data_IF_264657871669
#
_entry.id   IF_264657871669
#
_cell.length_a   1.000
_cell.length_b   1.000
_cell.length_c   1.000
_cell.angle_alpha   90.00
_cell.angle_beta   90.00
_cell.angle_gamma   90.00
#
_symmetry.space_group_name_H-M   'P 1'
#
loop_
_entity.id
_entity.type
_entity.pdbx_description
1 polymer ?
#
# COMPACT_ATOMS: atom_id res chain seq x y z
N UNK A 1 19.40 -8.04 -19.32
CA UNK A 1 18.05 -8.39 -18.53
C UNK A 1 17.87 -7.68 -17.76
N UNK A 2 17.60 -6.17 -17.52
CA UNK A 2 17.21 -5.05 -17.32
C UNK A 2 15.83 -5.19 -16.78
N UNK A 3 15.06 -5.57 -15.50
CA UNK A 3 13.74 -5.76 -14.76
C UNK A 3 13.40 -3.83 -15.28
N UNK A 4 12.53 -4.45 -16.30
CA UNK A 4 11.53 -2.80 -16.40
C UNK A 4 10.82 -3.03 -15.40
N UNK A 5 11.45 -2.27 -14.43
CA UNK A 5 10.48 -1.84 -12.72
C UNK A 5 9.24 -1.14 -13.35
N UNK A 6 8.26 -1.80 -13.68
CA UNK A 6 6.90 -1.06 -14.12
C UNK A 6 6.83 0.07 -12.58
N UNK A 7 6.85 1.22 -12.89
CA UNK A 7 6.85 2.52 -12.41
C UNK A 7 5.36 3.01 -12.78
N UNK A 8 4.33 3.07 -11.79
CA UNK A 8 3.43 3.72 -11.90
C UNK A 8 2.21 2.59 -11.76
N UNK A 9 0.74 2.90 -11.93
CA UNK A 9 -0.34 2.39 -11.39
C UNK A 9 -0.58 0.76 -11.95
N UNK A 10 0.37 0.04 -13.32
CA UNK A 10 0.26 -0.88 -13.37
C UNK A 10 1.55 -1.85 -12.65
N UNK A 11 2.29 -1.42 -11.96
CA UNK A 11 2.56 -2.21 -10.60
C UNK A 11 1.76 -2.29 -9.79
N UNK A 12 0.67 -1.39 -9.70
CA UNK A 12 -0.24 -1.83 -8.40
C UNK A 12 -1.48 -2.82 -8.62
N UNK A 13 -1.91 -2.56 -10.24
CA UNK A 13 -2.61 -3.34 -10.74
C UNK A 13 -2.19 -4.77 -10.55
N UNK A 14 -1.14 -5.44 -10.95
CA UNK A 14 -0.43 -6.40 -11.43
C UNK A 14 -0.19 -7.33 -9.55
N UNK A 15 -0.31 -6.53 -8.90
CA UNK A 15 0.34 -6.84 -7.17
C UNK A 15 -0.81 -6.93 -6.36
N UNK A 16 -2.41 -6.18 -6.86
CA UNK A 16 -3.98 -6.36 -6.87
C UNK A 16 -4.46 -7.60 -7.18
N UNK A 17 -4.24 -7.66 -8.54
CA UNK A 17 -4.52 -9.35 -8.90
C UNK A 17 -4.28 -10.07 -8.42
N UNK A 18 -2.90 -10.25 -8.20
CA UNK A 18 -2.08 -11.03 -7.32
C UNK A 18 -2.71 -11.93 -6.18
N UNK A 19 -3.26 -10.42 -5.19
CA UNK A 19 -3.52 -10.56 -3.96
C UNK A 19 -4.90 -10.95 -4.13
N UNK A 20 -5.34 -11.03 -5.17
CA UNK A 20 -6.84 -11.24 -5.52
C UNK A 20 -6.61 -13.24 -5.45
N UNK A 21 -5.76 -13.58 -6.16
CA UNK A 21 -5.84 -14.98 -6.09
C UNK A 21 -5.11 -15.62 -5.14
N UNK A 22 -4.68 -15.19 -4.21
CA UNK A 22 -4.33 -15.42 -2.61
C UNK A 22 -5.05 -15.25 -1.71
N UNK A 23 -6.10 -14.58 -1.70
CA UNK A 23 -6.85 -14.54 -0.46
C UNK A 23 -6.81 -14.03 1.05
N UNK A 24 -5.19 -13.20 1.02
CA UNK A 24 -5.16 -13.25 2.45
C UNK A 24 -4.70 -12.14 2.94
N UNK A 25 -5.14 -11.88 4.34
CA UNK A 25 -5.50 -10.57 5.19
C UNK A 25 -4.29 -9.56 5.18
N UNK A 26 -2.96 -10.46 5.52
CA UNK A 26 -1.16 -10.03 5.15
C UNK A 26 -1.18 -9.73 3.90
N UNK A 27 -1.02 -9.74 2.71
CA UNK A 27 -1.21 -9.33 1.46
C UNK A 27 -1.44 -7.81 0.92
N UNK A 28 -2.27 -7.02 1.39
CA UNK A 28 -3.21 -6.44 1.51
C UNK A 28 -2.36 -4.96 2.15
N UNK A 29 -2.01 -5.42 3.61
CA UNK A 29 -0.61 -4.75 4.21
C UNK A 29 0.75 -4.23 3.59
N UNK A 30 0.97 -5.61 2.90
CA UNK A 30 2.21 -5.53 2.16
C UNK A 30 2.12 -3.92 0.79
N UNK A 31 1.01 -4.42 0.15
CA UNK A 31 0.57 -3.83 -1.02
C UNK A 31 0.39 -2.24 -0.61
N UNK A 32 0.03 -1.77 0.81
CA UNK A 32 -0.53 -0.59 0.97
C UNK A 32 1.41 -0.36 1.32
N UNK A 33 2.56 -0.63 1.84
CA UNK A 33 3.85 -0.17 1.99
C UNK A 33 4.28 -0.55 0.51
N UNK A 34 4.02 -0.83 -0.58
CA UNK A 34 4.06 -1.10 -1.80
C UNK A 34 3.79 0.26 -2.58
N UNK A 35 2.71 0.53 -2.27
CA UNK A 35 2.28 1.37 -3.03
C UNK A 35 2.71 3.01 -1.93
N UNK A 36 3.10 3.33 -0.81
CA UNK A 36 3.78 4.01 -0.53
C UNK A 36 5.36 4.27 -0.71
N UNK A 37 5.86 2.89 -1.29
CA UNK A 37 7.21 3.00 -1.64
C UNK A 37 7.12 3.66 -2.66
N UNK A 38 6.86 3.24 -3.40
CA UNK A 38 6.27 4.07 -5.02
C UNK A 38 5.92 5.43 -5.02
N UNK A 39 5.42 5.42 -4.31
CA UNK A 39 4.95 7.31 -3.84
C UNK A 39 5.86 8.17 -3.46
N UNK A 40 6.79 7.46 -2.32
CA UNK A 40 7.85 8.29 -1.67
C UNK A 40 9.23 7.76 -2.26
N UNK A 41 9.17 6.81 -2.92
CA UNK A 41 10.57 6.25 -3.34
C UNK A 41 11.42 6.06 -2.23
N UNK A 42 10.83 5.49 -1.33
CA UNK A 42 11.17 5.35 0.23
C UNK A 42 10.37 4.28 0.78
N UNK A 43 11.02 3.56 1.23
CA UNK A 43 10.02 2.50 2.25
C UNK A 43 9.32 3.03 3.38
N UNK A 44 8.02 2.59 3.82
CA UNK A 44 7.06 3.32 5.00
C UNK A 44 7.86 3.38 6.14
N UNK A 45 8.02 4.23 6.92
CA UNK A 45 8.55 4.23 7.83
C UNK A 45 10.02 4.42 7.86
N UNK A 46 10.53 5.21 6.84
CA UNK A 46 12.40 4.99 6.47
C UNK A 46 12.96 6.20 7.35
N UNK A 47 12.22 6.58 8.20
CA UNK A 47 12.70 7.17 9.51
C UNK A 47 13.43 7.01 10.80
N UNK A 48 12.88 5.77 10.71
CA UNK A 48 12.73 4.99 12.04
C UNK A 48 14.37 4.11 11.32
N UNK A 49 15.27 3.40 12.33
CA UNK A 49 15.30 2.10 12.47
C UNK A 49 14.84 1.08 12.76
N UNK A 50 14.92 -0.25 12.12
CA UNK A 50 14.17 -1.67 11.74
C UNK A 50 13.56 -1.82 13.12
N UNK A 51 14.01 -1.90 13.87
CA UNK A 51 13.48 -2.33 15.14
C UNK A 51 12.67 -0.98 16.06
N UNK A 52 12.89 -0.05 16.07
CA UNK A 52 12.04 1.19 16.59
C UNK A 52 10.64 1.01 15.37
N UNK A 53 10.98 0.91 13.88
CA UNK A 53 9.74 1.25 12.83
C UNK A 53 8.53 -0.32 13.55
N UNK A 54 9.51 -1.67 13.89
CA UNK A 54 9.12 -2.82 14.13
C UNK A 54 8.33 -2.79 15.46
N UNK A 55 8.49 -1.68 16.56
CA UNK A 55 8.56 -1.47 17.56
C UNK A 55 6.89 -0.36 17.83
N UNK A 56 6.86 0.71 16.88
CA UNK A 56 6.37 1.37 16.69
C UNK A 56 4.90 0.73 15.56
N UNK A 57 5.18 0.17 14.39
CA UNK A 57 3.71 -0.63 14.46
C UNK A 57 2.95 -1.85 15.27
N UNK A 58 4.15 -2.16 15.90
CA UNK A 58 3.60 -3.07 16.89
C UNK A 58 2.65 -2.97 18.50
N UNK A 59 2.76 -1.45 18.58
CA UNK A 59 2.25 -0.89 19.74
C UNK A 59 1.69 0.34 19.36
N UNK A 60 1.88 0.94 18.30
CA UNK A 60 0.72 1.91 18.01
C UNK A 60 0.00 1.77 16.91
N UNK A 61 -1.00 2.31 16.12
CA UNK A 61 -2.10 2.63 14.95
C UNK A 61 -1.19 3.18 14.33
N UNK A 62 -0.61 3.05 13.24
CA UNK A 62 0.33 3.92 12.29
C UNK A 62 0.05 4.08 11.48
N UNK A 63 0.09 5.01 10.37
CA UNK A 63 -0.06 5.47 9.20
C UNK A 63 1.51 5.95 8.69
N UNK A 64 1.70 5.62 7.26
CA UNK A 64 3.20 6.09 6.87
C UNK A 64 2.79 7.41 6.33
N UNK A 65 4.23 8.25 6.47
CA UNK A 65 4.02 9.28 6.01
C UNK A 65 3.55 9.35 4.68
N UNK A 66 3.05 10.38 3.71
CA UNK A 66 2.26 10.42 2.43
C UNK A 66 2.94 11.85 2.15
N UNK A 67 3.11 11.93 0.95
CA UNK A 67 3.50 12.77 0.27
C UNK A 67 2.43 13.84 0.06
N UNK A 68 2.71 15.30 0.08
CA UNK A 68 1.48 16.33 0.60
C UNK A 68 0.88 16.27 -1.55
N UNK A 69 1.97 15.93 -2.41
CA UNK A 69 1.05 16.04 -3.82
C UNK A 69 0.86 14.57 -4.01
N UNK A 70 0.08 13.16 -3.21
CA UNK A 70 -0.64 12.56 -3.45
C UNK A 70 -2.31 13.01 -3.73
N UNK A 71 -2.59 12.03 -4.58
CA UNK A 71 -4.26 12.57 -4.80
C UNK A 71 -5.23 12.38 -3.45
N UNK A 72 -6.12 12.64 -3.40
CA UNK A 72 -7.60 12.24 -2.50
C UNK A 72 -7.42 10.65 -2.28
N UNK A 73 -7.81 10.68 -3.62
CA UNK A 73 -7.80 9.08 -4.41
C UNK A 73 -7.06 8.29 -3.32
N UNK A 74 -5.76 8.14 -3.69
CA UNK A 74 -4.94 7.87 -3.29
C UNK A 74 -4.85 7.89 -1.30
N UNK A 75 -4.69 9.09 -0.69
CA UNK A 75 -5.02 8.92 0.70
C UNK A 75 -5.91 8.02 0.95
N UNK A 76 -7.27 7.97 0.28
CA UNK A 76 -8.18 7.46 0.89
C UNK A 76 -8.03 5.48 0.53
N UNK A 77 -7.79 5.55 -0.22
CA UNK A 77 -7.08 3.91 -0.88
C UNK A 77 -6.06 3.14 0.67
N UNK A 78 -4.96 4.34 0.81
CA UNK A 78 -4.20 3.82 1.66
C UNK A 78 -4.84 3.56 3.01
N UNK A 79 -5.56 4.97 3.31
CA UNK A 79 -6.18 5.00 4.87
C UNK A 79 -7.10 3.62 5.07
N UNK A 80 -7.87 3.32 4.17
CA UNK A 80 -8.48 1.72 3.72
C UNK A 80 -7.50 0.68 3.79
N UNK A 81 -6.32 0.38 3.46
CA UNK A 81 -5.68 -0.53 3.72
C UNK A 81 -4.82 -0.48 5.18
N UNK A 82 -4.40 0.48 5.80
CA UNK A 82 -3.73 0.52 6.96
C UNK A 82 -4.92 1.22 8.16
N UNK A 83 -5.45 0.14 7.99
CA UNK A 83 -6.66 -0.01 9.14
C UNK A 83 -6.24 -1.40 9.75
N UNK A 84 -6.74 -1.57 11.27
CA UNK A 84 -6.95 -2.76 11.92
C UNK A 84 -7.24 -4.10 11.04
N UNK A 85 -6.57 -5.16 11.11
CA UNK A 85 -6.76 -6.78 10.07
C UNK A 85 -8.50 -7.06 9.96
N UNK A 86 -8.90 -6.89 11.14
CA UNK A 86 -10.42 -7.18 11.01
C UNK A 86 -11.46 -6.55 10.31
N UNK A 87 -10.63 -4.85 9.93
CA UNK A 87 -11.65 -3.98 9.04
C UNK A 87 -10.95 -3.79 7.62
N UNK A 88 -10.03 -4.64 7.38
CA UNK A 88 -9.61 -4.74 6.13
C UNK A 88 -10.37 -4.76 5.25
N UNK A 89 -10.77 -4.13 3.98
CA UNK A 89 -11.16 -4.32 3.11
C UNK A 89 -10.47 -5.36 2.19
N UNK A 90 -11.57 -6.35 1.15
CA UNK A 90 -10.49 -8.01 0.70
C UNK A 90 -9.91 -6.73 -0.77
N UNK A 91 -9.14 -7.90 -1.35
CA UNK A 91 -8.15 -7.54 -2.54
C UNK A 91 -9.63 -7.03 -3.31
N UNK A 92 -9.88 -7.30 -3.61
CA UNK A 92 -11.64 -7.17 -4.37
C UNK A 92 -12.01 -6.11 -3.89
N UNK A 93 -12.73 -5.37 -3.18
CA UNK A 93 -12.99 -4.12 -2.45
C UNK A 93 -11.86 -3.28 -2.97
N UNK A 94 -10.70 -3.79 -2.53
CA UNK A 94 -9.74 -2.23 -3.32
C UNK A 94 -9.70 -2.38 -4.40
N UNK A 95 -9.51 -3.31 -5.63
CA UNK A 95 -9.76 -3.13 -6.94
C UNK A 95 -11.08 -1.95 -7.59
N UNK A 96 -11.76 -2.41 -6.90
CA UNK A 96 -12.98 -1.71 -6.93
C UNK A 96 -12.39 0.15 -6.77
N UNK A 97 -11.86 0.76 -5.98
CA UNK A 97 -11.57 1.85 -5.32
C UNK A 97 -11.25 2.52 -6.45
N UNK A 98 -11.23 3.97 -6.67
CA UNK A 98 -11.55 4.69 -7.87
C UNK A 98 -9.77 5.21 -8.24
N UNK A 99 -9.05 4.99 -6.89
CA UNK A 99 -7.43 4.63 -7.02
C UNK A 99 -6.99 3.52 -7.83
N UNK A 100 -7.45 2.71 -8.12
CA UNK A 100 -7.28 1.05 -8.13
C UNK A 100 -7.26 1.12 -9.82
N UNK A 101 -8.57 1.89 -10.39
CA UNK A 101 -9.44 2.45 -11.28
C UNK A 101 -8.60 3.55 -12.56
N UNK A 102 -7.95 3.84 -11.72
CA UNK A 102 -6.94 5.26 -12.43
C UNK A 102 -5.69 4.39 -13.46
N UNK A 103 -6.49 4.10 -14.67
CA UNK A 103 -5.52 3.82 -16.02
C UNK A 103 -5.79 4.95 -16.91
N UNK A 104 -4.93 5.92 -17.01
CA UNK A 104 -4.68 6.37 -18.13
C UNK A 104 -3.49 6.56 -18.78
#
# INVERSE_FOLDING_TARGET
>A
MGKGLLRGPAKLLLLLSKAVDHGAAGQQASLGCTVVEMLTEKPPWAEYEAMAAIFKIATQPTNPQLPSHISEHGRDFLRRIFVEARQRPSAEELLTHHFAQLVY
#
